data_IF_358939178869
#
_entry.id   IF_358939178869
#
_cell.length_a   1.000
_cell.length_b   1.000
_cell.length_c   1.000
_cell.angle_alpha   90.00
_cell.angle_beta   90.00
_cell.angle_gamma   90.00
#
_symmetry.space_group_name_H-M   'P 1'
#
loop_
_entity.id
_entity.type
_entity.pdbx_description
1 polymer ?
#
# COMPACT_ATOMS: atom_id res chain seq x y z
N UNK A 1 13.29 -7.96 -12.76
CA UNK A 1 12.53 -9.20 -11.86
C UNK A 1 11.55 -8.44 -11.47
N UNK A 2 10.64 -9.03 -11.94
CA UNK A 2 9.03 -8.52 -11.18
C UNK A 2 8.85 -9.33 -9.72
N UNK A 3 7.80 -8.96 -8.83
CA UNK A 3 7.73 -9.75 -7.79
C UNK A 3 6.99 -10.85 -7.32
N UNK A 4 6.58 -11.44 -9.28
CA UNK A 4 6.41 -12.94 -8.70
C UNK A 4 8.11 -13.73 -8.63
N UNK A 5 9.23 -13.37 -9.56
CA UNK A 5 10.76 -14.22 -9.05
C UNK A 5 11.56 -13.76 -7.73
N UNK A 6 10.59 -13.38 -7.11
CA UNK A 6 11.20 -12.38 -5.37
C UNK A 6 10.34 -13.54 -5.17
N UNK A 7 9.03 -14.00 -4.70
CA UNK A 7 8.11 -14.45 -4.33
C UNK A 7 8.75 -16.50 -4.50
N UNK A 8 9.10 -16.60 -5.77
CA UNK A 8 9.73 -17.90 -6.04
C UNK A 8 11.04 -18.07 -5.11
N UNK A 9 11.85 -17.00 -5.27
CA UNK A 9 13.26 -17.11 -4.67
C UNK A 9 12.49 -17.22 -3.39
N UNK A 10 11.88 -16.57 -2.64
CA UNK A 10 11.70 -17.19 -1.16
C UNK A 10 10.96 -18.24 -0.64
N UNK A 11 9.99 -18.78 -1.64
CA UNK A 11 9.49 -20.39 -1.63
C UNK A 11 10.93 -21.04 -1.49
N UNK A 12 11.63 -21.04 -2.35
CA UNK A 12 13.05 -22.06 -2.57
C UNK A 12 14.21 -21.69 -1.64
N UNK A 13 13.98 -20.88 -1.03
CA UNK A 13 14.94 -20.46 0.15
C UNK A 13 14.24 -21.13 1.27
N UNK A 14 13.03 -21.80 1.48
CA UNK A 14 12.63 -22.57 2.23
C UNK A 14 11.96 -21.11 3.84
N UNK A 15 11.21 -20.25 3.28
CA UNK A 15 10.67 -19.02 3.74
C UNK A 15 9.28 -19.17 3.41
N UNK A 16 8.01 -19.13 4.30
CA UNK A 16 6.69 -18.62 4.28
C UNK A 16 6.53 -17.44 3.23
N UNK A 17 5.98 -17.63 2.37
CA UNK A 17 5.65 -16.31 1.47
C UNK A 17 3.98 -16.29 0.49
N UNK A 18 3.38 -15.19 0.80
CA UNK A 18 1.77 -15.22 0.44
C UNK A 18 2.17 -13.84 -0.68
N UNK A 19 0.66 -14.03 -1.46
CA UNK A 19 1.12 -12.67 -2.11
C UNK A 19 -0.96 -12.29 -1.32
N UNK A 20 -0.54 -10.50 -1.23
CA UNK A 20 -2.08 -10.19 -1.05
C UNK A 20 -1.89 -8.72 -1.94
N UNK A 21 -3.31 -8.35 -1.55
CA UNK A 21 -3.73 -6.89 -2.49
C UNK A 21 -3.61 -5.61 -1.84
N UNK A 22 -3.22 -4.68 -1.87
CA UNK A 22 -3.17 -3.49 -1.33
C UNK A 22 -4.75 -3.01 -1.63
N UNK A 23 -4.92 -1.65 -0.70
CA UNK A 23 -6.01 -1.61 -0.49
C UNK A 23 -6.58 -0.26 -2.40
N UNK A 24 -5.39 -0.29 -2.79
CA UNK A 24 -5.35 0.50 -4.32
C UNK A 24 -5.65 -0.55 -5.24
N UNK A 25 -5.59 -2.13 -5.03
CA UNK A 25 -5.62 -3.02 -6.11
C UNK A 25 -4.49 -3.49 -6.36
N UNK A 26 -3.12 -2.91 -5.87
CA UNK A 26 -2.06 -3.67 -6.47
C UNK A 26 -1.42 -5.09 -5.29
N UNK A 27 -0.94 -5.38 -6.00
CA UNK A 27 -0.04 -6.77 -5.83
C UNK A 27 1.20 -6.19 -4.57
N UNK A 28 1.14 -7.33 -4.16
CA UNK A 28 2.55 -7.42 -2.77
C UNK A 28 2.71 -8.46 -2.22
N UNK A 29 4.23 -9.01 -1.78
CA UNK A 29 4.22 -10.02 -1.30
C UNK A 29 4.81 -9.86 0.47
N UNK A 30 4.51 -10.89 0.67
CA UNK A 30 4.55 -10.97 2.33
C UNK A 30 5.18 -11.96 2.73
N UNK A 31 6.34 -12.42 3.33
CA UNK A 31 7.44 -13.11 3.53
C UNK A 31 7.64 -13.02 5.04
N UNK A 32 7.19 -14.46 5.67
CA UNK A 32 6.89 -14.09 6.98
C UNK A 32 8.53 -15.28 7.41
N UNK A 33 8.34 -15.50 9.46
CA UNK A 33 9.15 -16.50 9.74
C UNK A 33 10.48 -15.97 9.26
N UNK A 34 10.99 -14.93 8.93
CA UNK A 34 12.40 -14.71 8.29
C UNK A 34 13.55 -15.05 9.79
N UNK A 35 14.43 -15.69 9.45
CA UNK A 35 15.72 -15.34 10.59
C UNK A 35 16.71 -14.54 10.11
N UNK A 36 17.14 -13.40 10.66
CA UNK A 36 18.41 -12.97 10.54
C UNK A 36 19.70 -13.91 10.97
N UNK A 37 21.09 -13.95 10.12
CA UNK A 37 21.30 -12.89 8.68
C UNK A 37 20.94 -13.77 7.75
N UNK A 38 20.30 -14.77 7.46
CA UNK A 38 19.98 -15.36 6.04
C UNK A 38 19.16 -14.47 5.49
N UNK A 39 18.20 -14.21 5.80
CA UNK A 39 17.03 -13.08 5.39
C UNK A 39 17.21 -12.49 4.94
N UNK A 40 18.11 -11.58 5.47
CA UNK A 40 19.23 -10.34 5.39
C UNK A 40 19.54 -10.68 4.17
N UNK A 41 20.45 -11.60 3.66
CA UNK A 41 21.41 -12.10 2.69
C UNK A 41 20.50 -12.69 1.12
N UNK A 42 19.31 -13.30 1.45
CA UNK A 42 18.16 -13.75 0.42
C UNK A 42 17.50 -12.10 -0.39
N UNK A 43 17.25 -11.40 0.45
CA UNK A 43 16.47 -10.10 0.27
C UNK A 43 17.47 -9.46 0.17
N UNK A 44 18.47 -9.09 0.20
CA UNK A 44 19.36 -8.06 -0.34
C UNK A 44 20.15 -7.88 -1.27
N UNK A 45 20.18 -9.52 -1.81
CA UNK A 45 20.46 -9.96 -3.17
C UNK A 45 20.02 -9.38 -4.35
N UNK A 46 18.55 -9.37 -3.99
CA UNK A 46 17.15 -8.86 -4.76
C UNK A 46 17.12 -7.96 -5.11
N UNK A 47 17.35 -6.80 -3.83
CA UNK A 47 16.89 -5.56 -3.79
C UNK A 47 17.74 -4.63 -4.72
N UNK A 48 19.21 -5.38 -4.61
CA UNK A 48 19.96 -5.00 -5.58
C UNK A 48 19.88 -4.94 -7.51
N UNK A 49 19.12 -5.93 -7.41
CA UNK A 49 18.59 -5.94 -8.74
C UNK A 49 17.58 -5.34 -9.08
N UNK A 50 16.75 -5.63 -8.14
CA UNK A 50 15.51 -5.12 -8.47
C UNK A 50 14.68 -3.26 -7.91
N UNK A 51 13.80 -2.97 -8.50
CA UNK A 51 13.27 -1.35 -8.17
C UNK A 51 12.62 -2.17 -7.18
N UNK A 52 12.32 -2.22 -6.37
CA UNK A 52 11.57 -2.82 -5.23
C UNK A 52 10.96 -1.84 -3.82
N UNK A 53 10.26 -2.06 -3.44
CA UNK A 53 10.44 -1.29 -2.05
C UNK A 53 9.51 -2.43 -0.79
N UNK A 54 10.76 -2.18 0.11
CA UNK A 54 10.64 -3.53 0.74
C UNK A 54 10.61 -2.68 2.66
N UNK A 55 9.61 -2.82 2.96
CA UNK A 55 9.43 -2.85 4.51
C UNK A 55 9.78 -3.87 5.66
N UNK A 56 10.32 -3.91 6.47
CA UNK A 56 10.71 -4.98 7.73
C UNK A 56 9.85 -4.93 8.81
N UNK A 57 9.26 -5.41 8.92
CA UNK A 57 8.21 -5.60 10.67
C UNK A 57 8.80 -6.48 11.62
N UNK A 58 9.57 -5.83 12.29
CA UNK A 58 10.60 -6.90 13.35
C UNK A 58 9.73 -7.35 13.91
N UNK A 59 8.30 -7.03 14.55
CA UNK A 59 7.51 -7.14 15.71
C UNK A 59 6.97 -8.48 15.16
N UNK A 60 6.26 -8.70 13.98
CA UNK A 60 5.92 -9.57 13.36
C UNK A 60 6.97 -11.36 12.55
N UNK A 61 8.18 -10.50 12.77
CA UNK A 61 9.35 -10.91 11.79
C UNK A 61 8.84 -11.08 10.38
N UNK A 62 8.50 -10.01 10.01
CA UNK A 62 7.70 -10.49 8.09
C UNK A 62 7.99 -9.35 7.28
N UNK A 63 8.14 -9.73 6.22
CA UNK A 63 8.46 -8.07 5.22
C UNK A 63 7.44 -8.50 4.15
N UNK A 64 7.37 -6.57 4.03
CA UNK A 64 6.34 -6.66 2.96
C UNK A 64 6.85 -6.28 1.47
N UNK A 65 6.78 -6.76 0.22
CA UNK A 65 8.01 -6.28 -0.95
C UNK A 65 6.57 -5.69 -1.56
N UNK A 66 7.15 -4.70 -2.61
CA UNK A 66 5.87 -4.33 -4.01
C UNK A 66 7.29 -3.84 -4.57
N UNK A 67 6.43 -3.54 -5.94
CA UNK A 67 7.48 -3.10 -7.02
C UNK A 67 7.11 -1.48 -6.41
N UNK A 68 8.38 -0.66 -7.10
CA UNK A 68 8.15 0.45 -6.62
C UNK A 68 7.44 1.17 -7.29
N UNK A 69 7.16 1.23 -8.51
CA UNK A 69 5.65 1.93 -9.00
C UNK A 69 4.37 1.61 -8.58
N UNK A 70 4.36 0.41 -8.41
CA UNK A 70 2.60 0.05 -7.27
C UNK A 70 3.20 0.56 -5.88
N UNK A 71 3.82 0.89 -4.96
CA UNK A 71 4.17 1.43 -3.79
C UNK A 71 3.89 2.45 -3.90
N UNK A 72 4.51 3.45 -4.84
CA UNK A 72 4.07 5.04 -4.99
C UNK A 72 2.85 5.21 -5.36
N UNK A 73 2.28 4.31 -6.21
CA UNK A 73 0.69 4.39 -7.03
C UNK A 73 0.08 3.93 -5.60
N UNK A 74 -0.18 2.89 -5.20
CA UNK A 74 -0.48 2.70 -3.61
C UNK A 74 -0.21 3.72 -2.49
N UNK A 75 0.36 4.65 -2.28
CA UNK A 75 0.62 5.55 -1.46
C UNK A 75 -0.12 6.96 -1.67
N UNK A 76 0.06 7.25 -2.96
CA UNK A 76 -0.63 8.07 -3.75
C UNK A 76 -2.10 8.14 -3.15
N UNK A 77 -2.34 6.79 -3.86
CA UNK A 77 -4.27 6.35 -3.11
C UNK A 77 -4.71 7.01 -1.57
N UNK A 78 -4.10 6.26 -1.12
CA UNK A 78 -3.61 6.72 0.66
C UNK A 78 -3.94 7.73 0.79
N UNK A 79 -2.96 8.52 0.36
CA UNK A 79 -2.96 9.80 0.94
C UNK A 79 -4.16 10.63 0.32
N UNK A 80 -4.79 10.33 -0.78
CA UNK A 80 -6.12 10.76 -1.71
C UNK A 80 -7.22 10.58 -0.55
N UNK A 81 -7.13 9.08 -0.42
CA UNK A 81 -8.08 8.69 0.39
C UNK A 81 -8.01 8.89 1.95
N UNK A 82 -7.18 9.62 2.56
CA UNK A 82 -6.80 10.04 4.04
C UNK A 82 -7.65 11.47 4.13
N UNK A 83 -6.76 12.40 2.66
CA UNK A 83 -7.26 13.97 2.52
C UNK A 83 -9.01 13.66 2.34
N UNK A 84 -9.77 12.83 1.32
CA UNK A 84 -11.53 13.06 1.72
C UNK A 84 -11.87 12.78 2.65
N UNK A 85 -10.86 11.99 3.53
CA UNK A 85 -11.85 11.78 4.94
C UNK A 85 -11.53 12.93 5.56
N UNK A 86 -10.28 13.64 5.58
CA UNK A 86 -10.21 15.04 6.23
C UNK A 86 -11.15 16.04 6.26
N UNK A 87 -11.45 15.72 5.07
CA UNK A 87 -12.45 16.90 4.50
C UNK A 87 -13.51 16.86 4.98
N UNK A 88 -14.23 15.74 4.84
CA UNK A 88 -15.40 14.92 5.77
C UNK A 88 -15.26 15.53 7.19
N UNK A 89 -14.19 15.34 7.86
CA UNK A 89 -14.55 15.61 9.31
C UNK A 89 -14.42 17.25 9.30
N UNK A 90 -13.63 17.65 8.94
CA UNK A 90 -13.91 18.93 8.90
C UNK A 90 -14.98 19.81 8.63
N UNK A 91 -15.67 19.44 7.58
CA UNK A 91 -16.85 19.84 6.97
C UNK A 91 -18.01 19.87 8.60
N UNK A 92 -18.13 18.62 9.22
CA UNK A 92 -19.03 18.22 10.28
C UNK A 92 -18.31 19.14 11.15
N UNK A 93 -17.17 19.68 11.57
CA UNK A 93 -16.63 20.21 12.85
C UNK A 93 -17.07 21.19 12.54
N UNK A 94 -17.32 21.52 11.27
CA UNK A 94 -18.30 23.01 10.87
C UNK A 94 -18.86 23.32 10.38
N UNK A 95 -19.49 22.14 11.39
CA UNK A 95 -21.62 22.32 11.96
C UNK A 95 -22.10 22.05 10.36
N UNK A 96 -21.59 21.39 9.29
CA UNK A 96 -22.27 20.98 8.87
C UNK A 96 -22.76 19.51 8.44
N UNK A 97 -23.75 19.00 7.87
CA UNK A 97 -24.55 17.30 8.07
C UNK A 97 -23.77 16.80 7.22
N UNK A 98 -23.99 15.14 7.23
CA UNK A 98 -23.09 13.96 6.59
C UNK A 98 -23.43 14.25 4.92
N UNK A 99 -23.95 14.82 4.09
CA UNK A 99 -24.74 15.24 2.81
C UNK A 99 -24.02 16.56 2.10
N UNK A 100 -23.80 17.45 2.94
CA UNK A 100 -22.83 18.22 2.69
C UNK A 100 -21.45 18.30 3.08
N UNK A 101 -21.29 17.28 3.94
CA UNK A 101 -20.13 16.82 3.94
C UNK A 101 -19.58 15.76 2.64
N UNK A 102 -20.16 15.38 2.31
CA UNK A 102 -20.07 14.51 1.24
C UNK A 102 -19.81 15.17 -0.04
N UNK A 103 -20.78 16.14 0.15
CA UNK A 103 -20.72 16.81 -0.93
C UNK A 103 -19.16 18.00 -1.59
N UNK A 104 -18.85 18.32 -0.13
CA UNK A 104 -17.55 19.08 -0.26
C UNK A 104 -16.16 17.68 -0.59
N UNK A 105 -16.55 16.77 0.05
CA UNK A 105 -15.33 15.77 -0.48
C UNK A 105 -15.53 15.47 -2.13
N UNK A 106 -17.11 15.52 -2.69
CA UNK A 106 -16.80 15.19 -4.11
C UNK A 106 -16.22 16.03 -4.66
N UNK A 107 -16.03 17.42 -3.98
CA UNK A 107 -16.29 19.24 -4.68
C UNK A 107 -14.57 18.64 -4.71
N UNK A 108 -13.70 18.71 -3.50
CA UNK A 108 -12.38 18.25 -3.54
C UNK A 108 -11.91 17.14 -4.50
N UNK A 109 -12.38 16.37 -4.37
CA UNK A 109 -12.06 15.39 -5.04
C UNK A 109 -12.02 15.37 -7.25
N UNK A 110 -12.90 16.46 -7.47
CA UNK A 110 -12.84 17.21 -8.74
C UNK A 110 -11.83 18.41 -8.62
N UNK A 111 -11.39 18.95 -8.22
CA UNK A 111 -10.85 19.96 -7.93
C UNK A 111 -9.37 19.79 -8.41
N UNK A 112 -8.39 18.38 -7.52
CA UNK A 112 -7.57 17.56 -7.36
C UNK A 112 -7.41 16.28 -8.09
N UNK A 113 -8.48 16.01 -9.10
CA UNK A 113 -8.59 14.56 -10.10
C UNK A 113 -8.43 13.27 -9.57
N UNK A 114 -9.22 13.64 -8.34
CA UNK A 114 -9.31 12.10 -7.61
C UNK A 114 -10.48 11.59 -7.44
N UNK A 115 -11.51 11.64 -8.51
CA UNK A 115 -12.86 11.10 -8.16
C UNK A 115 -12.88 9.40 -7.87
N UNK A 116 -12.64 8.95 -8.74
CA UNK A 116 -12.29 7.67 -8.23
C UNK A 116 -11.32 6.66 -7.28
N UNK A 117 -11.27 7.82 -6.51
CA UNK A 117 -10.66 7.57 -5.10
C UNK A 117 -11.80 7.86 -4.49
N UNK A 118 -12.20 8.97 -4.32
CA UNK A 118 -14.04 9.28 -3.92
C UNK A 118 -14.64 7.86 -3.92
N UNK A 119 -14.97 7.37 -5.30
CA UNK A 119 -16.00 6.83 -5.62
C UNK A 119 -15.42 5.62 -5.22
N UNK A 120 -14.08 4.99 -4.67
CA UNK A 120 -14.01 3.26 -3.89
C UNK A 120 -14.24 3.99 -2.60
N UNK A 121 -14.31 5.31 -1.83
CA UNK A 121 -14.98 4.97 -0.80
C UNK A 121 -16.01 4.62 -0.51
N UNK A 122 -17.25 5.21 -1.15
CA UNK A 122 -18.21 5.09 -1.21
C UNK A 122 -19.09 3.64 -1.92
N UNK A 123 -18.44 2.78 -2.56
CA UNK A 123 -17.99 1.88 -3.27
C UNK A 123 -18.93 1.00 -2.32
#
# INVERSE_FOLDING_TARGET
>A
MNINAIYKKAVNNGYEAKTVTTSSGKCAIVIEGWNTPDFYNCIHSIYRKCNVHIEFHFATKSAFIMDNSDYEADRAYNTAKTDLINVFWQSIHNGKNQQEAKTNQYEYAIKHNIVDVFNGIYA
#
